data_IF_258359666193
#
_entry.id   IF_258359666193
#
_cell.length_a   1.000
_cell.length_b   1.000
_cell.length_c   1.000
_cell.angle_alpha   90.00
_cell.angle_beta   90.00
_cell.angle_gamma   90.00
#
_symmetry.space_group_name_H-M   'P 1'
#
loop_
_entity.id
_entity.type
_entity.pdbx_description
1 polymer ?
#
# COMPACT_ATOMS: atom_id res chain seq x y z
N UNK A 1 24.09 13.20 -19.50
CA UNK A 1 22.33 12.87 -19.38
C UNK A 1 22.24 12.82 -17.68
N UNK A 2 21.03 13.80 -17.51
CA UNK A 2 20.42 14.05 -16.77
C UNK A 2 20.03 12.93 -15.60
N UNK A 3 19.96 12.71 -14.15
CA UNK A 3 19.58 10.91 -13.96
C UNK A 3 18.34 11.60 -12.93
N UNK A 4 17.02 11.15 -13.78
CA UNK A 4 15.61 11.22 -12.90
C UNK A 4 15.22 10.25 -12.11
N UNK A 5 15.41 9.97 -10.87
CA UNK A 5 14.36 8.93 -9.83
C UNK A 5 13.22 9.63 -9.86
N UNK A 6 12.14 8.61 -10.70
CA UNK A 6 10.52 8.82 -10.31
C UNK A 6 10.42 7.89 -8.76
N UNK A 7 10.04 8.51 -7.79
CA UNK A 7 9.88 7.75 -6.24
C UNK A 7 8.07 7.52 -6.05
N UNK A 8 7.59 6.39 -6.66
CA UNK A 8 6.35 6.17 -6.38
C UNK A 8 5.94 5.70 -5.28
N UNK A 9 5.19 6.12 -4.30
CA UNK A 9 4.76 6.17 -3.30
C UNK A 9 3.05 5.69 -3.06
N UNK A 10 2.64 4.34 -3.63
CA UNK A 10 1.29 4.56 -3.45
C UNK A 10 0.79 4.04 -2.05
N UNK A 11 -0.01 5.07 -1.23
CA UNK A 11 -0.88 4.75 -0.42
C UNK A 11 -1.16 3.21 -0.73
N UNK A 12 -0.90 2.20 0.55
CA UNK A 12 -1.65 0.83 0.77
C UNK A 12 -3.08 0.25 -0.06
N UNK A 13 -3.16 -0.24 -0.83
CA UNK A 13 -4.24 -1.49 -1.79
C UNK A 13 -4.88 -0.19 -2.74
N UNK A 14 -3.76 0.98 -3.42
CA UNK A 14 -3.67 1.45 -4.86
C UNK A 14 -3.25 0.39 -5.39
N UNK A 15 -3.89 -0.67 -5.70
CA UNK A 15 -3.30 -2.00 -6.93
C UNK A 15 -1.61 -1.76 -7.40
N UNK A 16 -0.76 -1.46 -6.66
CA UNK A 16 0.45 -1.08 -6.29
C UNK A 16 1.26 -2.89 -6.71
N UNK A 17 1.08 -3.44 -5.89
CA UNK A 17 1.29 -5.16 -6.08
C UNK A 17 1.04 -5.59 -7.50
N UNK A 18 0.28 -5.35 -8.09
CA UNK A 18 0.26 -5.94 -9.67
C UNK A 18 1.19 -4.85 -10.56
N UNK A 19 0.82 -3.51 -9.95
CA UNK A 19 2.45 -3.00 -11.15
C UNK A 19 3.59 -3.60 -10.72
N UNK A 20 3.66 -3.64 -9.53
CA UNK A 20 5.22 -4.02 -9.08
C UNK A 20 5.63 -5.25 -10.05
N UNK A 21 4.70 -6.51 -9.84
CA UNK A 21 4.80 -7.80 -10.28
C UNK A 21 5.03 -7.65 -11.88
N UNK A 22 4.41 -6.80 -12.47
CA UNK A 22 4.27 -6.13 -14.19
C UNK A 22 6.05 -5.59 -14.30
N UNK A 23 6.30 -4.73 -13.04
CA UNK A 23 7.87 -3.94 -13.26
C UNK A 23 9.33 -5.05 -13.67
N UNK A 24 8.86 -5.96 -12.37
CA UNK A 24 9.43 -6.93 -12.32
C UNK A 24 9.97 -7.88 -13.36
N UNK A 25 8.89 -8.73 -13.98
CA UNK A 25 8.36 -9.17 -14.84
C UNK A 25 9.06 -8.62 -16.36
N UNK A 26 8.95 -6.91 -16.25
CA UNK A 26 10.02 -6.72 -17.46
C UNK A 26 10.98 -5.66 -17.59
N UNK A 27 11.53 -5.81 -16.31
CA UNK A 27 13.04 -5.02 -16.34
C UNK A 27 13.57 -5.10 -17.54
N UNK A 28 13.93 -6.04 -18.54
CA UNK A 28 14.67 -6.39 -19.27
C UNK A 28 14.01 -5.35 -20.57
N UNK A 29 12.68 -5.33 -20.77
CA UNK A 29 11.72 -4.54 -21.81
C UNK A 29 11.91 -3.25 -21.24
N UNK A 30 11.88 -2.59 -20.01
CA UNK A 30 11.83 -0.83 -19.17
C UNK A 30 13.34 -0.79 -19.97
N UNK A 31 14.32 -1.62 -19.21
CA UNK A 31 15.58 -0.92 -19.57
C UNK A 31 16.37 -1.14 -20.90
N UNK A 32 15.46 -1.50 -21.96
CA UNK A 32 15.53 -0.86 -23.57
C UNK A 32 15.02 0.18 -23.53
N UNK A 33 13.97 0.70 -22.90
CA UNK A 33 13.36 1.73 -23.26
C UNK A 33 14.38 2.78 -22.16
N UNK A 34 15.16 2.85 -21.84
CA UNK A 34 15.78 3.57 -20.66
C UNK A 34 15.06 3.75 -19.18
N UNK A 35 14.23 3.47 -19.15
CA UNK A 35 13.88 2.98 -17.61
C UNK A 35 14.07 1.71 -16.75
N UNK A 36 14.82 2.12 -15.45
CA UNK A 36 15.08 0.94 -14.92
C UNK A 36 14.57 0.43 -13.59
N UNK A 37 14.48 -0.60 -12.63
CA UNK A 37 13.39 -0.93 -11.75
C UNK A 37 14.04 -1.78 -11.01
N UNK A 38 15.07 -1.28 -9.89
CA UNK A 38 15.90 -1.67 -8.84
C UNK A 38 15.67 -3.52 -8.48
N UNK A 39 16.49 -3.73 -8.32
CA UNK A 39 16.89 -5.20 -7.15
C UNK A 39 17.47 -5.00 -5.59
N UNK A 40 18.26 -3.93 -5.81
CA UNK A 40 19.33 -3.78 -4.68
C UNK A 40 18.26 -3.26 -3.22
N UNK A 41 17.00 -2.65 -3.84
CA UNK A 41 16.08 -1.51 -3.04
C UNK A 41 15.09 -3.08 -2.26
N UNK A 42 14.96 -4.57 -2.85
CA UNK A 42 14.13 -5.51 -2.64
C UNK A 42 13.36 -5.68 -4.02
N UNK A 43 12.20 -6.79 -3.94
CA UNK A 43 11.17 -7.58 -4.61
C UNK A 43 10.32 -7.55 -4.25
N UNK A 44 8.72 -7.85 -5.02
CA UNK A 44 8.19 -7.11 -5.86
C UNK A 44 8.15 -5.14 -5.43
N UNK A 45 8.12 -4.93 -4.24
CA UNK A 45 8.12 -3.56 -3.83
C UNK A 45 9.52 -3.59 -2.97
N UNK A 46 10.00 -2.36 -3.19
CA UNK A 46 10.92 -1.38 -2.54
C UNK A 46 10.93 -1.35 -1.57
N UNK A 47 10.54 -2.87 -0.62
CA UNK A 47 10.20 -2.46 0.88
C UNK A 47 11.59 -1.98 1.92
N UNK A 48 13.11 -2.53 1.50
CA UNK A 48 13.99 -2.50 1.78
C UNK A 48 14.37 -0.79 2.14
N UNK A 49 14.25 -0.10 1.43
CA UNK A 49 14.09 1.68 1.46
C UNK A 49 13.69 2.04 2.39
N UNK A 50 12.32 1.70 2.96
CA UNK A 50 11.76 2.22 4.22
C UNK A 50 12.25 1.41 5.10
N UNK A 51 12.44 0.08 5.39
CA UNK A 51 13.04 -0.88 6.70
C UNK A 51 14.40 0.30 6.85
N UNK A 52 15.22 0.56 6.34
CA UNK A 52 16.53 1.31 5.49
C UNK A 52 16.10 2.40 6.29
N UNK A 53 15.69 3.18 6.34
CA UNK A 53 14.80 4.79 6.47
C UNK A 53 14.49 5.02 7.20
N UNK A 54 13.40 4.19 8.11
CA UNK A 54 12.61 4.00 9.55
C UNK A 54 13.69 4.21 10.68
N UNK A 55 12.69 4.29 11.71
CA UNK A 55 13.04 4.06 12.93
C UNK A 55 13.58 2.42 13.04
N UNK A 56 13.88 2.43 14.20
CA UNK A 56 14.25 1.07 14.91
C UNK A 56 13.14 0.35 15.54
N UNK A 57 12.02 -0.48 14.50
CA UNK A 57 11.27 -0.98 15.01
C UNK A 57 11.43 -2.62 15.14
N UNK A 58 11.46 -3.23 16.60
CA UNK A 58 11.77 -4.91 16.52
C UNK A 58 10.21 -5.40 15.90
N UNK A 59 9.40 -4.75 16.09
CA UNK A 59 7.68 -4.82 16.03
C UNK A 59 7.21 -5.10 14.21
N UNK A 60 8.21 -4.47 13.39
CA UNK A 60 7.89 -4.58 11.93
C UNK A 60 8.37 -5.60 11.27
N UNK A 61 7.95 -6.13 10.18
CA UNK A 61 7.94 -7.46 9.97
C UNK A 61 8.84 -6.98 8.77
N UNK A 62 9.15 -6.20 8.45
CA UNK A 62 9.82 -5.90 7.21
C UNK A 62 11.34 -5.92 8.31
N UNK A 63 11.52 -5.26 9.30
CA UNK A 63 12.81 -5.81 9.86
C UNK A 63 12.98 -6.60 10.06
N UNK A 64 12.15 -7.41 10.76
CA UNK A 64 12.49 -9.24 11.06
C UNK A 64 12.86 -9.98 9.75
N UNK A 65 12.14 -9.57 8.33
CA UNK A 65 12.66 -10.43 7.45
C UNK A 65 14.41 -9.97 7.04
N UNK A 66 14.60 -8.63 7.43
CA UNK A 66 15.66 -8.57 6.73
C UNK A 66 16.83 -7.92 7.53
N UNK A 67 16.66 -8.69 9.21
CA UNK A 67 17.28 -8.73 10.15
C UNK A 67 17.49 -7.53 11.13
N UNK A 68 16.97 -6.47 10.49
CA UNK A 68 17.10 -4.97 11.13
C UNK A 68 16.82 -4.46 12.30
N UNK A 69 16.31 -5.32 13.17
CA UNK A 69 15.64 -5.59 14.33
C UNK A 69 16.28 -4.90 15.51
N UNK A 70 18.02 -4.92 15.21
CA UNK A 70 18.83 -3.99 16.32
C UNK A 70 19.21 -2.83 15.88
N UNK A 71 20.09 -2.01 16.32
CA UNK A 71 20.94 -0.76 15.92
C UNK A 71 22.31 -1.34 14.61
N UNK A 72 22.51 -2.18 15.18
CA UNK A 72 24.03 -2.53 14.25
C UNK A 72 23.03 -3.47 13.28
N UNK A 73 21.80 -4.29 13.26
CA UNK A 73 21.26 -4.89 12.18
C UNK A 73 21.07 -3.68 11.13
N UNK A 74 20.40 -2.42 12.05
CA UNK A 74 19.31 -1.79 10.83
C UNK A 74 20.65 -0.93 10.43
N UNK A 75 21.85 -0.18 11.10
CA UNK A 75 22.99 0.48 10.05
C UNK A 75 23.63 -0.66 9.20
N UNK A 76 23.66 -1.83 9.33
CA UNK A 76 24.13 -2.71 8.50
C UNK A 76 23.39 -2.61 6.94
N UNK A 77 22.30 -2.70 7.12
CA UNK A 77 21.41 -2.75 6.17
C UNK A 77 21.47 -1.84 5.41
N UNK A 78 21.55 -0.20 6.33
CA UNK A 78 21.78 0.76 5.15
C UNK A 78 22.73 0.93 4.74
N UNK A 79 24.06 1.10 5.12
CA UNK A 79 25.69 0.50 4.56
C UNK A 79 25.43 -0.21 3.40
N UNK A 80 24.84 -1.64 3.28
CA UNK A 80 24.91 -2.79 2.48
C UNK A 80 23.54 -2.31 1.53
N UNK A 81 22.68 -1.60 1.39
CA UNK A 81 21.60 -1.19 0.72
C UNK A 81 22.32 0.19 -0.25
N UNK A 82 23.51 0.99 0.97
CA UNK A 82 23.26 2.18 -0.11
C UNK A 82 24.13 1.84 -1.20
N UNK A 83 25.44 0.88 -0.98
CA UNK A 83 26.96 -0.03 -1.66
C UNK A 83 26.05 -0.29 -2.91
N UNK A 84 25.01 -1.21 -2.25
CA UNK A 84 24.63 -2.42 -3.61
C UNK A 84 23.97 -1.10 -4.56
N UNK A 85 23.28 -0.63 -4.35
CA UNK A 85 22.15 0.46 -5.07
C UNK A 85 22.95 1.24 -5.91
N UNK A 86 24.29 1.87 -5.35
CA UNK A 86 25.44 2.34 -6.12
C UNK A 86 26.15 1.51 -6.98
N UNK A 87 26.69 0.30 -6.45
CA UNK A 87 26.90 -0.76 -7.61
C UNK A 87 26.37 -0.90 -8.61
N UNK A 88 24.45 -1.00 -8.36
CA UNK A 88 23.85 -1.84 -9.72
C UNK A 88 23.24 -0.47 -10.25
N UNK A 89 23.61 0.65 -10.31
CA UNK A 89 22.92 1.96 -10.60
C UNK A 89 24.32 2.47 -11.56
N UNK A 90 25.59 2.00 -10.89
CA UNK A 90 26.77 2.19 -11.95
C UNK A 90 27.12 1.26 -13.32
N UNK A 91 26.67 -0.23 -12.80
CA UNK A 91 26.43 -1.12 -13.58
C UNK A 91 25.41 -0.92 -15.27
N UNK A 92 24.61 -0.20 -14.84
CA UNK A 92 23.40 0.61 -15.60
C UNK A 92 23.75 1.66 -16.73
N UNK A 93 25.06 2.23 -16.51
CA UNK A 93 25.53 3.58 -17.84
C UNK A 93 25.06 3.31 -18.94
N UNK A 94 24.56 4.76 -19.31
CA UNK A 94 23.53 5.12 -20.21
C UNK A 94 21.91 5.16 -20.20
N UNK A 95 21.68 5.18 -18.71
CA UNK A 95 20.03 4.92 -18.36
C UNK A 95 20.32 6.40 -17.89
N UNK A 96 19.11 7.16 -17.78
CA UNK A 96 18.29 8.17 -17.12
C UNK A 96 17.08 8.36 -16.71
N UNK A 97 16.25 7.17 -16.68
CA UNK A 97 15.36 7.24 -15.85
C UNK A 97 15.08 6.02 -15.00
N UNK A 98 14.81 6.01 -13.62
CA UNK A 98 14.48 4.59 -12.45
C UNK A 98 13.07 5.18 -11.90
N UNK A 99 12.25 4.04 -11.73
CA UNK A 99 11.42 3.84 -10.81
C UNK A 99 11.77 3.26 -9.60
N UNK A 100 11.52 3.88 -8.88
CA UNK A 100 11.72 3.43 -7.15
C UNK A 100 9.61 2.77 -6.87
N UNK A 101 9.21 2.05 -6.63
CA UNK A 101 7.83 1.63 -6.12
C UNK A 101 7.46 1.44 -4.71
N UNK A 102 7.05 1.92 -4.06
CA UNK A 102 6.84 1.14 -2.24
C UNK A 102 6.16 1.83 -1.67
N UNK A 103 4.79 1.26 -1.13
CA UNK A 103 3.64 1.52 -0.71
C UNK A 103 4.10 1.24 0.93
N UNK A 104 5.07 1.09 1.83
CA UNK A 104 5.93 0.89 2.48
C UNK A 104 6.06 2.39 3.39
N UNK A 105 6.65 3.29 2.06
CA UNK A 105 7.17 4.47 2.31
C UNK A 105 5.78 5.69 2.79
N UNK A 106 4.60 4.97 2.72
CA UNK A 106 3.51 5.61 2.90
C UNK A 106 3.21 5.28 4.65
N UNK A 107 3.21 4.01 5.08
CA UNK A 107 3.04 3.40 5.64
C UNK A 107 3.60 3.05 7.73
N UNK A 108 5.13 3.59 7.05
CA UNK A 108 6.16 3.19 7.92
C UNK A 108 6.88 4.76 8.01
N UNK A 109 6.97 5.63 7.36
CA UNK A 109 7.65 6.47 7.57
C UNK A 109 6.94 7.78 8.10
N UNK A 110 7.37 8.26 9.15
CA UNK A 110 6.35 9.17 9.90
C UNK A 110 6.77 10.37 10.58
N UNK A 111 8.16 10.49 10.43
CA UNK A 111 8.95 11.98 10.66
C UNK A 111 9.92 12.36 9.29
N UNK A 112 9.84 13.30 9.82
CA UNK A 112 10.99 14.05 8.44
C UNK A 112 12.23 13.45 8.49
N UNK A 113 12.57 13.11 9.16
CA UNK A 113 14.00 12.38 9.46
C UNK A 113 14.36 11.34 9.23
N UNK A 114 13.03 10.72 9.06
CA UNK A 114 12.90 9.50 8.32
C UNK A 114 12.86 9.68 6.75
N UNK A 115 11.84 10.48 6.51
CA UNK A 115 11.80 11.31 5.20
C UNK A 115 13.68 11.44 4.33
N UNK A 116 14.43 12.34 5.21
CA UNK A 116 15.17 13.00 4.82
C UNK A 116 16.29 11.63 4.52
N UNK A 117 16.40 10.44 5.86
CA UNK A 117 17.05 9.56 5.38
C UNK A 117 16.74 8.74 3.71
N UNK A 118 15.41 9.04 3.25
CA UNK A 118 15.17 8.29 1.91
C UNK A 118 15.91 9.30 0.89
N UNK A 119 16.11 10.93 0.93
CA UNK A 119 16.89 11.74 0.17
C UNK A 119 18.08 11.30 0.21
N UNK A 120 18.89 11.34 1.55
CA UNK A 120 20.10 11.11 1.53
C UNK A 120 20.65 9.86 1.06
N UNK A 121 20.05 8.78 0.62
CA UNK A 121 20.34 7.42 0.51
C UNK A 121 20.24 7.73 -0.94
N UNK A 122 19.19 8.44 -1.66
CA UNK A 122 18.89 8.16 -2.93
C UNK A 122 19.68 9.68 -4.05
N UNK A 123 19.83 10.69 -3.14
CA UNK A 123 20.65 11.81 -4.01
C UNK A 123 21.96 11.44 -4.56
N UNK A 124 22.42 10.89 -3.91
CA UNK A 124 24.01 10.60 -4.62
C UNK A 124 24.13 10.18 -5.85
N UNK A 125 22.60 9.63 -6.01
CA UNK A 125 22.84 8.83 -7.54
C UNK A 125 21.82 9.43 -8.27
N UNK A 126 21.16 10.43 -8.30
CA UNK A 126 20.26 10.83 -9.33
C UNK A 126 20.16 12.42 -8.95
N UNK A 127 20.11 13.24 -10.20
CA UNK A 127 20.39 14.61 -10.21
C UNK A 127 18.68 15.19 -9.80
N UNK A 128 17.33 14.53 -10.32
CA UNK A 128 16.15 14.70 -9.82
C UNK A 128 15.45 13.47 -9.58
N UNK A 129 14.97 14.12 -8.37
CA UNK A 129 13.62 13.05 -7.93
C UNK A 129 12.44 13.37 -8.14
N UNK A 130 11.44 12.74 -8.23
CA UNK A 130 10.05 13.15 -8.46
C UNK A 130 9.59 12.28 -7.44
N UNK A 131 8.76 12.56 -6.39
CA UNK A 131 7.82 11.96 -5.77
C UNK A 131 6.26 11.73 -5.93
N UNK A 132 5.80 10.76 -6.19
CA UNK A 132 4.75 10.49 -6.78
C UNK A 132 3.75 9.95 -5.39
N UNK A 133 3.02 10.53 -5.02
CA UNK A 133 2.27 10.43 -4.16
C UNK A 133 0.58 9.86 -4.73
N UNK A 134 0.42 8.54 -4.53
CA UNK A 134 -1.14 7.86 -5.27
C UNK A 134 -2.45 7.81 -3.96
N UNK A 135 -3.30 8.55 -4.01
CA UNK A 135 -3.91 8.80 -3.02
C UNK A 135 -5.30 8.46 -3.04
N UNK A 136 -6.13 7.95 -2.20
CA UNK A 136 -7.80 6.90 -2.45
C UNK A 136 -8.31 7.49 -1.40
N UNK A 137 -9.68 7.94 -1.38
CA UNK A 137 -10.65 8.50 -0.15
C UNK A 137 -10.14 7.32 0.94
N UNK A 138 -10.35 7.98 2.10
CA UNK A 138 -10.01 7.27 3.18
C UNK A 138 -10.26 6.38 3.99
N UNK A 139 -11.83 6.74 3.63
CA UNK A 139 -13.34 5.16 3.85
C UNK A 139 -12.67 4.11 2.83
N UNK A 140 -12.59 4.19 1.48
CA UNK A 140 -11.62 3.08 1.07
C UNK A 140 -10.86 2.62 1.02
N UNK A 141 -9.54 3.22 1.32
CA UNK A 141 -8.81 2.91 1.56
C UNK A 141 -8.36 1.79 3.19
N UNK A 142 -9.45 2.69 4.04
CA UNK A 142 -9.88 1.68 5.02
C UNK A 142 -10.42 0.05 5.14
N UNK A 143 -12.17 0.56 4.17
CA UNK A 143 -12.31 -0.66 3.49
C UNK A 143 -11.34 -1.60 3.28
N UNK A 144 -10.73 -1.55 2.68
CA UNK A 144 -9.37 -2.16 1.74
C UNK A 144 -8.48 -3.06 2.82
N UNK A 145 -8.13 -1.90 3.81
CA UNK A 145 -7.34 -2.72 4.61
C UNK A 145 -8.00 -3.48 5.71
N UNK A 146 -8.74 -3.74 5.95
CA UNK A 146 -9.76 -4.67 6.53
C UNK A 146 -9.13 -6.14 5.93
N UNK A 147 -9.23 -6.40 4.58
CA UNK A 147 -8.80 -7.82 4.14
C UNK A 147 -7.26 -7.95 4.52
N UNK A 148 -6.48 -6.94 4.52
CA UNK A 148 -4.99 -7.33 4.86
C UNK A 148 -5.44 -7.67 6.60
N UNK A 149 -5.81 -6.91 7.22
CA UNK A 149 -5.85 -6.82 8.74
C UNK A 149 -6.58 -8.28 9.18
N UNK A 150 -7.54 -9.10 8.35
CA UNK A 150 -8.29 -10.23 8.74
C UNK A 150 -6.86 -10.98 8.21
N UNK A 151 -6.60 -11.31 7.43
CA UNK A 151 -5.39 -12.26 6.79
C UNK A 151 -4.23 -12.59 7.43
N UNK A 152 -4.25 -11.44 8.23
CA UNK A 152 -2.68 -11.59 9.45
C UNK A 152 -3.63 -11.75 11.05
N UNK A 153 -5.03 -11.99 11.03
CA UNK A 153 -5.57 -12.41 12.29
C UNK A 153 -6.20 -11.40 12.78
N UNK A 154 -6.46 -10.34 12.57
CA UNK A 154 -6.89 -9.32 13.24
C UNK A 154 -8.27 -9.23 13.41
N UNK A 155 -8.99 -9.05 14.44
CA UNK A 155 -10.38 -8.81 14.40
C UNK A 155 -10.55 -7.47 13.19
N UNK A 156 -11.80 -7.70 12.95
CA UNK A 156 -12.23 -6.64 11.52
C UNK A 156 -13.85 -6.43 11.97
N UNK A 157 -13.90 -4.61 12.73
CA UNK A 157 -15.68 -4.75 13.12
C UNK A 157 -15.46 -2.99 12.71
N UNK A 158 -16.65 -2.08 12.54
CA UNK A 158 -16.80 -0.92 12.86
C UNK A 158 -15.69 -0.30 14.05
N UNK A 159 -15.39 -0.71 14.83
CA UNK A 159 -14.52 -0.15 15.99
C UNK A 159 -13.02 -0.35 16.00
N UNK A 160 -12.65 -1.19 14.77
CA UNK A 160 -11.29 -1.11 14.13
C UNK A 160 -11.15 -0.44 12.95
N UNK A 161 -12.27 -0.26 12.08
CA UNK A 161 -12.43 0.96 11.07
C UNK A 161 -12.27 2.03 12.00
N UNK A 162 -13.13 2.44 12.82
CA UNK A 162 -12.84 4.21 13.56
C UNK A 162 -11.57 4.25 14.08
N UNK A 163 -11.07 3.49 14.67
CA UNK A 163 -9.85 3.42 15.65
C UNK A 163 -8.68 3.12 14.24
N UNK A 164 -8.48 2.69 12.96
CA UNK A 164 -7.85 3.29 11.98
C UNK A 164 -8.05 4.46 11.90
N UNK A 165 -8.98 4.99 11.52
CA UNK A 165 -9.22 6.05 11.10
C UNK A 165 -8.72 7.48 11.98
N UNK A 166 -8.77 6.69 13.26
CA UNK A 166 -7.88 7.88 14.52
C UNK A 166 -6.58 7.68 14.83
N UNK A 167 -6.06 6.61 14.11
CA UNK A 167 -4.17 6.49 14.18
C UNK A 167 -3.64 7.54 13.78
N UNK A 168 -4.54 8.33 12.61
CA UNK A 168 -3.84 10.12 12.04
C UNK A 168 -3.28 9.71 11.35
N UNK A 169 -1.41 8.71 11.47
CA UNK A 169 -0.43 8.89 10.53
C UNK A 169 -0.96 8.47 8.79
N UNK A 170 -2.13 7.15 8.80
CA UNK A 170 -2.02 6.35 7.40
C UNK A 170 -3.45 7.37 6.72
N UNK A 171 -4.29 8.12 7.31
CA UNK A 171 -5.55 8.47 6.97
C UNK A 171 -4.86 9.96 6.63
N UNK A 172 -4.02 11.28 7.33
CA UNK A 172 -3.89 12.34 7.56
C UNK A 172 -3.14 12.58 6.24
N UNK A 173 -3.56 12.82 4.65
CA UNK A 173 -2.67 12.97 3.96
C UNK A 173 -2.37 14.38 3.83
N UNK A 174 -2.95 15.68 4.10
CA UNK A 174 -2.35 16.74 4.70
C UNK A 174 -0.49 16.54 5.47
N UNK A 175 -0.74 16.00 6.17
CA UNK A 175 0.54 15.34 7.22
C UNK A 175 1.75 14.52 6.62
N UNK A 176 0.78 13.50 5.48
CA UNK A 176 1.78 12.75 4.28
C UNK A 176 2.43 13.78 3.57
N UNK A 177 1.59 14.60 3.25
CA UNK A 177 2.36 15.76 1.63
C UNK A 177 3.49 16.73 2.53
N UNK A 178 3.10 17.15 3.64
CA UNK A 178 3.99 18.08 4.17
C UNK A 178 5.57 17.54 4.28
N UNK A 179 5.41 16.41 5.13
CA UNK A 179 6.60 15.37 5.35
C UNK A 179 7.44 15.02 4.24
N UNK A 180 6.87 14.74 3.22
CA UNK A 180 7.52 14.95 1.86
C UNK A 180 7.78 15.82 1.20
N UNK A 181 7.02 17.00 1.12
CA UNK A 181 7.47 18.04 0.88
C UNK A 181 8.47 18.76 1.40
N UNK A 182 8.57 19.08 2.70
CA UNK A 182 9.49 19.61 3.17
C UNK A 182 10.86 19.39 3.07
N UNK A 183 11.13 17.78 2.80
CA UNK A 183 12.34 16.94 2.52
C UNK A 183 12.32 17.30 0.86
N UNK A 184 11.49 17.62 0.00
CA UNK A 184 11.61 17.05 -1.64
C UNK A 184 11.74 18.38 -2.11
N UNK A 185 10.62 19.30 -1.76
CA UNK A 185 10.38 20.45 -1.87
C UNK A 185 8.98 20.06 -2.63
N UNK A 186 7.85 20.73 -2.70
CA UNK A 186 6.83 20.57 -2.96
C UNK A 186 6.68 20.24 -4.51
N UNK A 187 7.34 21.28 -5.26
CA UNK A 187 7.37 21.30 -6.76
C UNK A 187 7.97 20.08 -7.46
N UNK A 188 8.44 18.96 -6.63
CA UNK A 188 8.52 17.53 -7.03
C UNK A 188 7.88 16.40 -6.70
N UNK A 189 6.98 16.94 -5.84
CA UNK A 189 5.85 16.14 -5.51
C UNK A 189 4.70 16.20 -6.53
N UNK A 190 4.26 14.95 -7.08
CA UNK A 190 2.98 15.25 -8.02
C UNK A 190 1.82 13.43 -7.02
N UNK A 191 0.86 14.50 -7.13
CA UNK A 191 0.00 13.80 -6.53
C UNK A 191 -1.61 13.12 -7.44
N UNK A 192 -1.51 11.94 -7.12
CA UNK A 192 -2.28 11.03 -8.20
C UNK A 192 -3.59 10.54 -7.21
N UNK A 193 -4.86 11.28 -7.73
CA UNK A 193 -6.11 10.73 -7.30
C UNK A 193 -6.32 9.84 -8.00
N UNK A 194 -6.75 8.53 -7.26
CA UNK A 194 -7.14 7.49 -7.43
C UNK A 194 -8.70 6.77 -8.40
N UNK A 195 -8.83 8.04 -7.86
CA UNK A 195 -10.63 8.36 -8.28
C UNK A 195 -10.05 8.71 -9.95
N UNK A 196 -9.61 9.14 -10.09
CA UNK A 196 -9.26 9.53 -11.75
C UNK A 196 -8.80 8.60 -12.38
N UNK A 197 -6.93 8.20 -11.39
CA UNK A 197 -6.39 7.12 -11.98
C UNK A 197 -6.27 6.22 -11.35
N UNK A 198 -7.12 4.93 -11.11
CA UNK A 198 -7.81 3.85 -10.38
C UNK A 198 -5.95 2.62 -10.76
N UNK A 199 -5.51 2.96 -11.50
CA UNK A 199 -4.48 2.60 -12.09
C UNK A 199 -3.19 3.43 -12.49
N UNK A 200 -2.03 3.30 -11.77
CA UNK A 200 -1.09 4.49 -11.44
C UNK A 200 -0.31 4.15 -12.37
N UNK A 201 -0.20 3.02 -13.16
CA UNK A 201 0.67 2.75 -14.36
C UNK A 201 0.59 3.86 -15.96
N UNK A 202 -0.53 4.39 -15.80
CA UNK A 202 -0.37 5.01 -16.87
C UNK A 202 0.18 6.59 -16.44
N UNK A 203 -0.06 6.73 -15.72
CA UNK A 203 0.92 8.03 -14.79
C UNK A 203 2.27 8.13 -14.95
N UNK A 204 2.48 6.80 -14.58
CA UNK A 204 4.10 6.35 -14.51
C UNK A 204 5.14 5.96 -15.61
N UNK A 205 3.64 5.62 -16.34
CA UNK A 205 4.42 5.30 -18.03
C UNK A 205 4.70 7.10 -18.71
N UNK A 206 3.97 7.59 -18.58
CA UNK A 206 3.88 9.04 -18.75
C UNK A 206 5.18 9.70 -18.50
N UNK A 207 4.92 10.16 -16.48
CA UNK A 207 6.20 10.23 -16.24
C UNK A 207 7.52 9.69 -16.35
N UNK A 208 7.73 8.04 -16.80
CA UNK A 208 9.06 7.59 -17.04
C UNK A 208 9.24 7.58 -18.60
N UNK A 209 8.51 7.88 -19.30
CA UNK A 209 8.64 7.61 -20.64
C UNK A 209 8.87 6.58 -21.40
N UNK A 210 8.39 5.73 -20.82
CA UNK A 210 8.27 4.37 -20.84
C UNK A 210 6.84 3.22 -21.06
N UNK A 211 6.90 2.25 -21.52
CA UNK A 211 5.52 1.68 -21.65
C UNK A 211 5.42 0.97 -20.77
N UNK A 212 4.42 1.07 -19.79
CA UNK A 212 4.59 0.23 -18.85
C UNK A 212 3.49 -0.55 -19.24
N UNK A 213 2.01 -0.67 -19.95
CA UNK A 213 0.96 -1.29 -20.32
C UNK A 213 0.55 -2.46 -20.89
N UNK A 214 1.98 -2.74 -21.99
CA UNK A 214 2.01 -3.60 -22.72
C UNK A 214 1.68 -5.60 -21.90
N UNK A 215 0.94 -5.79 -21.74
CA UNK A 215 0.57 -7.54 -21.19
C UNK A 215 -0.76 -7.61 -20.30
N UNK A 216 -1.28 -8.50 -19.95
CA UNK A 216 -2.95 -9.29 -19.67
C UNK A 216 -2.91 -8.04 -18.60
N UNK A 217 -4.06 -7.28 -18.20
CA UNK A 217 -4.08 -6.27 -17.22
C UNK A 217 -5.21 -7.10 -16.27
N UNK A 218 -5.55 -8.86 -16.20
CA UNK A 218 -6.74 -9.30 -15.26
C UNK A 218 -6.12 -10.03 -14.62
N UNK A 219 -5.28 -10.78 -13.59
CA UNK A 219 -5.49 -11.50 -13.00
C UNK A 219 -5.24 -11.16 -11.27
N UNK A 220 -4.58 -9.76 -11.13
CA UNK A 220 -4.11 -8.96 -10.07
C UNK A 220 -5.27 -8.78 -9.25
N UNK A 221 -6.36 -8.26 -10.13
CA UNK A 221 -7.13 -7.65 -9.02
C UNK A 221 -8.46 -8.24 -8.57
N UNK A 222 -8.45 -9.51 -8.72
CA UNK A 222 -9.29 -10.77 -8.36
C UNK A 222 -9.43 -10.91 -6.49
N UNK A 223 -8.26 -10.95 -6.00
CA UNK A 223 -7.23 -12.07 -5.39
C UNK A 223 -7.44 -10.71 -3.59
N UNK A 224 -7.37 -9.30 -4.51
CA UNK A 224 -7.53 -8.00 -3.11
C UNK A 224 -8.25 -8.49 -1.91
N UNK A 225 -9.67 -8.61 -2.27
CA UNK A 225 -10.28 -8.18 -0.67
C UNK A 225 -11.23 -10.21 -0.87
N UNK A 226 -11.32 -9.92 0.86
CA UNK A 226 -11.59 -11.38 1.28
C UNK A 226 -13.47 -11.13 1.23
N UNK A 227 -14.14 -12.22 1.24
CA UNK A 227 -15.66 -12.05 1.51
C UNK A 227 -15.87 -11.82 2.89
N UNK A 228 -16.65 -11.39 2.82
CA UNK A 228 -17.40 -10.99 4.26
C UNK A 228 -17.26 -12.05 5.14
N UNK A 229 -17.59 -13.13 4.27
CA UNK A 229 -17.84 -14.58 5.53
C UNK A 229 -16.40 -14.72 6.41
N UNK A 230 -15.39 -14.70 5.37
CA UNK A 230 -14.20 -15.25 5.49
C UNK A 230 -13.92 -13.78 6.55
N UNK A 231 -13.87 -12.67 6.74
CA UNK A 231 -13.92 -11.63 7.91
C UNK A 231 -14.62 -11.85 9.07
N UNK A 232 -15.89 -12.74 9.05
CA UNK A 232 -16.16 -12.87 10.19
C UNK A 232 -16.17 -14.15 11.25
N UNK A 233 -15.63 -15.43 9.87
CA UNK A 233 -15.13 -16.41 10.84
C UNK A 233 -13.32 -15.93 11.62
N UNK A 234 -12.95 -15.02 10.93
CA UNK A 234 -11.68 -14.27 11.49
C UNK A 234 -12.14 -13.75 12.55
N UNK A 235 -12.88 -12.58 12.84
CA UNK A 235 -13.26 -12.41 13.66
C UNK A 235 -14.10 -13.52 15.40
N UNK A 236 -14.71 -14.68 14.70
CA UNK A 236 -15.12 -15.54 16.07
C UNK A 236 -13.92 -16.28 16.05
N UNK A 237 -13.21 -16.72 15.14
CA UNK A 237 -11.80 -16.99 15.83
C UNK A 237 -10.97 -16.58 17.11
N UNK A 238 -10.67 -15.31 16.50
CA UNK A 238 -10.10 -13.93 17.67
C UNK A 238 -10.82 -13.96 18.76
N UNK A 239 -12.30 -13.98 18.24
CA UNK A 239 -12.84 -13.69 20.07
C UNK A 239 -13.00 -15.25 21.04
N UNK A 240 -12.81 -16.35 20.12
CA UNK A 240 -12.54 -17.93 20.67
C UNK A 240 -10.86 -18.32 21.19
N UNK A 241 -9.95 -16.82 21.07
CA UNK A 241 -8.89 -16.90 21.41
C UNK A 241 -7.76 -17.63 20.67
N UNK A 242 -8.47 -18.06 19.69
CA UNK A 242 -7.74 -19.56 18.64
C UNK A 242 -7.45 -18.69 17.46
N UNK A 243 -6.57 -17.19 17.12
CA UNK A 243 -6.52 -16.55 15.59
C UNK A 243 -5.87 -17.94 15.03
N UNK A 244 -6.51 -17.24 13.93
CA UNK A 244 -6.35 -18.81 12.47
C UNK A 244 -4.72 -18.43 12.09
N UNK A 245 -3.98 -17.73 12.56
CA UNK A 245 -2.53 -17.31 12.01
C UNK A 245 -2.48 -16.71 10.39
N UNK A 246 -1.63 -16.71 9.69
CA UNK A 246 -1.56 -16.27 8.15
C UNK A 246 -1.40 -17.54 7.36
N UNK A 247 -3.09 -18.19 7.43
CA UNK A 247 -3.17 -19.15 6.47
C UNK A 247 -4.19 -18.52 5.47
N UNK A 248 -2.75 -18.37 4.40
CA UNK A 248 -3.31 -17.97 2.85
C UNK A 248 -4.44 -19.00 2.47
N UNK A 249 -4.30 -19.98 2.39
CA UNK A 249 -4.72 -21.39 1.32
C UNK A 249 -6.61 -20.97 1.97
N UNK A 250 -6.93 -20.49 3.11
CA UNK A 250 -8.26 -20.63 3.21
C UNK A 250 -9.12 -19.52 2.76
N UNK A 251 -8.55 -18.58 2.83
CA UNK A 251 -8.79 -17.17 2.55
C UNK A 251 -9.31 -17.36 0.57
N UNK A 252 -8.13 -17.92 -0.01
CA UNK A 252 -8.32 -18.04 -1.14
C UNK A 252 -9.03 -18.72 -1.74
N UNK A 253 -8.89 -19.78 -1.07
CA UNK A 253 -9.92 -21.09 -1.29
C UNK A 253 -11.48 -20.14 -1.51
N UNK A 254 -12.14 -19.52 -0.63
CA UNK A 254 -13.78 -18.49 -0.44
C UNK A 254 -13.79 -17.81 -1.79
N UNK A 255 -14.66 -18.58 -2.50
CA UNK A 255 -14.65 -16.68 -3.80
C UNK A 255 -15.63 -16.65 -3.32
N UNK A 256 -15.03 -14.83 -3.30
CA UNK A 256 -15.59 -13.45 -3.33
C UNK A 256 -17.14 -13.74 -3.68
N UNK A 257 -18.07 -13.57 -3.18
CA UNK A 257 -19.52 -13.52 -3.16
C UNK A 257 -19.97 -11.94 -2.45
N UNK A 258 -19.71 -11.86 -1.35
CA UNK A 258 -20.35 -10.26 -1.06
C UNK A 258 -18.81 -9.76 -0.12
N UNK A 259 -18.39 -8.69 -0.62
CA UNK A 259 -17.63 -7.73 0.08
C UNK A 259 -17.76 -7.03 1.24
N UNK A 260 -17.20 -6.36 1.92
CA UNK A 260 -17.15 -5.33 2.97
C UNK A 260 -17.81 -4.07 2.47
N UNK A 261 -18.95 -3.45 2.73
CA UNK A 261 -19.37 -2.43 2.45
C UNK A 261 -20.16 -1.95 3.54
N UNK A 262 -19.24 -0.92 4.61
CA UNK A 262 -19.93 -0.28 5.49
C UNK A 262 -21.04 0.77 4.87
N UNK A 263 -22.17 0.95 5.51
CA UNK A 263 -23.18 1.98 5.43
C UNK A 263 -22.70 3.25 4.90
N UNK A 264 -23.51 3.79 3.93
CA UNK A 264 -23.04 5.45 3.45
C UNK A 264 -23.20 6.50 4.36
N UNK A 265 -24.17 6.28 5.60
CA UNK A 265 -23.92 6.63 7.10
C UNK A 265 -22.66 7.04 7.82
N UNK A 266 -22.39 5.44 8.04
CA UNK A 266 -20.90 5.14 8.29
C UNK A 266 -19.92 5.89 7.45
N UNK A 267 -19.61 4.89 6.40
CA UNK A 267 -18.97 6.17 5.55
C UNK A 267 -18.90 7.22 5.52
N UNK A 268 -19.61 7.68 5.58
CA UNK A 268 -19.63 9.48 5.66
C UNK A 268 -19.03 10.30 6.88
N UNK A 269 -19.70 9.18 8.28
CA UNK A 269 -19.09 9.78 9.52
C UNK A 269 -17.95 9.67 9.62
N UNK A 270 -16.56 8.59 8.83
CA UNK A 270 -15.22 8.11 8.74
C UNK A 270 -15.11 9.16 7.82
N UNK A 271 -15.81 9.61 6.36
CA UNK A 271 -14.62 10.48 5.12
C UNK A 271 -14.53 12.25 6.41
N UNK A 272 -15.79 12.69 6.83
CA UNK A 272 -15.70 13.75 7.26
C UNK A 272 -14.65 14.12 8.30
N UNK A 273 -14.04 13.33 8.54
CA UNK A 273 -12.94 13.34 9.66
C UNK A 273 -11.59 14.30 8.92
N UNK A 274 -12.06 13.78 7.47
CA UNK A 274 -10.27 14.25 6.39
C UNK A 274 -11.02 15.98 6.03
N UNK A 275 -12.14 15.72 5.96
CA UNK A 275 -12.52 16.85 4.88
C UNK A 275 -12.16 17.86 4.91
N UNK A 276 -11.75 19.03 6.19
CA UNK A 276 -10.94 20.18 6.10
C UNK A 276 -9.38 20.02 5.11
N UNK A 277 -8.29 18.98 6.00
CA UNK A 277 -7.27 18.89 5.32
C UNK A 277 -7.39 18.27 3.85
N UNK A 278 -8.12 17.26 3.60
CA UNK A 278 -8.23 17.12 2.27
C UNK A 278 -8.79 18.20 1.09
N UNK A 279 -9.88 19.50 1.46
CA UNK A 279 -9.34 20.72 0.93
C UNK A 279 -8.62 21.50 0.91
N UNK A 280 -7.57 21.31 2.09
CA UNK A 280 -6.34 22.43 2.24
C UNK A 280 -5.81 21.43 1.32
N UNK A 281 -5.67 20.71 1.37
CA UNK A 281 -4.86 19.32 0.05
C UNK A 281 -4.48 19.77 -1.15
N UNK A 282 -5.87 20.31 -1.43
CA UNK A 282 -6.63 20.59 -3.19
C UNK A 282 -5.77 21.67 -2.95
N UNK A 283 -6.46 22.40 -2.33
CA UNK A 283 -5.56 23.85 -2.49
C UNK A 283 -4.52 24.28 -2.73
N UNK A 284 -3.42 23.22 -1.84
CA UNK A 284 -2.04 23.24 -1.95
C UNK A 284 -1.79 22.85 -3.16
N UNK A 285 -2.36 21.99 -3.82
CA UNK A 285 -1.86 20.91 -4.47
C UNK A 285 -2.20 20.43 -6.11
N UNK A 286 -2.41 21.65 -7.34
CA UNK A 286 -2.64 21.53 -8.35
C UNK A 286 -3.25 20.55 -9.14
N UNK A 287 -2.02 18.85 -8.78
CA UNK A 287 -2.80 17.97 -8.91
C UNK A 287 -4.16 17.43 -8.92
N UNK A 288 -4.50 17.91 -7.81
CA UNK A 288 -5.90 16.98 -7.18
C UNK A 288 -6.73 18.62 -7.63
N UNK A 289 -8.19 17.97 -7.98
CA UNK A 289 -9.32 18.89 -7.67
C UNK A 289 -10.60 18.74 -6.63
N UNK A 290 -11.20 19.42 -6.42
CA UNK A 290 -12.48 18.91 -5.62
C UNK A 290 -13.25 17.60 -5.77
N UNK A 291 -13.62 16.53 -4.96
CA UNK A 291 -13.76 15.40 -4.76
C UNK A 291 -12.91 14.30 -5.33
N UNK A 292 -11.60 14.87 -5.48
CA UNK A 292 -10.85 13.53 -5.88
C UNK A 292 -10.62 12.36 -4.73
N UNK A 293 -10.40 13.10 -3.49
CA UNK A 293 -10.70 12.55 -2.36
C UNK A 293 -11.66 11.72 -1.25
N UNK A 294 -13.28 12.31 -2.35
CA UNK A 294 -14.38 12.19 -1.75
C UNK A 294 -14.38 10.47 -2.27
N UNK A 295 -15.16 9.73 -1.75
CA UNK A 295 -15.44 8.06 -2.36
C UNK A 295 -16.37 8.69 -2.99
N UNK A 296 -16.91 7.65 -4.30
CA UNK A 296 -17.78 7.50 -5.41
C UNK A 296 -19.21 7.86 -4.73
N UNK A 297 -20.13 8.82 -5.27
CA UNK A 297 -21.82 8.96 -4.82
C UNK A 297 -22.07 7.39 -4.43
N UNK A 298 -22.13 6.52 -5.07
CA UNK A 298 -22.36 5.24 -4.98
C UNK A 298 -21.45 4.04 -4.58
N UNK A 299 -20.11 4.05 -3.70
CA UNK A 299 -19.32 3.48 -3.30
C UNK A 299 -20.19 2.77 -2.41
N UNK A 300 -20.86 3.09 -1.73
CA UNK A 300 -21.50 2.92 -0.29
C UNK A 300 -23.00 2.86 -0.19
N UNK A 301 -23.69 1.28 -0.30
CA UNK A 301 -25.05 1.01 0.34
C UNK A 301 -26.14 2.18 0.96
N UNK A 302 -27.51 2.08 1.24
CA UNK A 302 -27.74 3.14 2.66
C UNK A 302 -27.41 2.39 3.80
N UNK A 303 -27.98 0.65 3.58
CA UNK A 303 -27.61 0.04 4.77
C UNK A 303 -26.04 -0.90 3.86
N UNK A 304 -25.57 -1.01 4.80
CA UNK A 304 -24.27 -1.70 5.02
C UNK A 304 -24.42 -3.16 5.40
N UNK A 305 -22.94 -3.69 5.01
CA UNK A 305 -23.24 -5.03 5.58
C UNK A 305 -22.17 -5.46 6.85
N UNK A 306 -21.67 -4.31 7.03
CA UNK A 306 -20.77 -4.35 8.69
C UNK A 306 -21.76 -5.32 9.76
N UNK A 307 -22.37 -5.63 10.16
CA UNK A 307 -23.51 -6.43 10.44
C UNK A 307 -23.54 -7.37 10.85
N UNK A 308 -22.34 -8.07 9.24
CA UNK A 308 -22.99 -10.14 8.75
C UNK A 308 -21.58 -9.92 9.50
N UNK A 309 -20.33 -9.54 9.99
CA UNK A 309 -19.38 -9.43 10.29
C UNK A 309 -19.47 -10.28 12.02
N UNK A 310 -20.41 -10.31 12.74
CA UNK A 310 -20.61 -10.76 14.01
C UNK A 310 -22.48 -11.49 13.83
N UNK A 311 -22.77 -12.31 12.39
CA UNK A 311 -24.08 -12.98 12.34
C UNK A 311 -23.63 -14.68 12.90
N UNK A 312 -23.76 -15.08 13.52
CA UNK A 312 -24.29 -16.90 13.45
C UNK A 312 -24.34 -17.16 12.46
N UNK A 313 -25.21 -16.86 11.43
CA UNK A 313 -25.24 -17.21 10.15
C UNK A 313 -24.31 -17.21 9.20
N UNK A 314 -23.50 -15.91 9.15
CA UNK A 314 -22.27 -15.69 8.45
C UNK A 314 -20.93 -16.69 8.51
N UNK A 315 -20.71 -17.14 10.07
CA UNK A 315 -20.41 -17.90 10.38
C UNK A 315 -20.60 -19.45 10.06
N UNK A 316 -21.40 -20.09 10.08
CA UNK A 316 -22.17 -21.16 9.68
C UNK A 316 -21.82 -21.28 8.08
N UNK A 317 -22.57 -20.05 7.31
CA UNK A 317 -21.65 -19.79 6.11
C UNK A 317 -20.46 -19.86 5.29
N UNK A 318 -19.73 -19.53 6.08
CA UNK A 318 -18.43 -19.30 5.90
C UNK A 318 -17.69 -20.79 6.44
N UNK A 319 -18.15 -21.27 7.59
CA UNK A 319 -17.56 -22.39 8.36
C UNK A 319 -18.38 -23.47 6.74
N UNK A 320 -19.09 -23.91 6.24
CA UNK A 320 -20.07 -24.62 5.05
C UNK A 320 -19.00 -24.62 4.05
N UNK A 321 -18.97 -23.18 4.15
CA UNK A 321 -17.78 -23.18 2.51
C UNK A 321 -16.23 -23.77 2.72
N UNK A 322 -15.83 -23.47 3.75
CA UNK A 322 -14.40 -24.22 4.53
C UNK A 322 -14.05 -25.37 4.83
N UNK A 323 -15.15 -25.84 5.65
CA UNK A 323 -15.36 -27.61 5.51
C UNK A 323 -14.75 -28.34 4.53
N UNK A 324 -15.07 -28.19 3.82
CA UNK A 324 -14.65 -29.33 2.61
C UNK A 324 -12.94 -29.32 2.10
N UNK A 325 -12.54 -28.43 1.89
CA UNK A 325 -11.05 -28.03 1.89
C UNK A 325 -10.08 -28.12 3.56
N UNK A 326 -10.56 -28.17 4.62
CA UNK A 326 -9.97 -27.94 5.54
C UNK A 326 -9.06 -29.75 5.79
N UNK A 327 -8.21 -29.30 5.99
CA UNK A 327 -7.17 -31.19 6.22
C UNK A 327 -7.86 -31.63 7.24
N UNK A 328 -7.89 -32.73 7.92
CA UNK A 328 -8.86 -33.79 8.59
C UNK A 328 -8.51 -33.18 9.55
N UNK A 329 -7.53 -32.89 10.29
CA UNK A 329 -6.94 -32.34 11.66
C UNK A 329 -7.35 -31.08 12.22
N UNK A 330 -8.05 -30.47 11.08
CA UNK A 330 -8.52 -29.05 11.59
C UNK A 330 -9.96 -28.97 11.94
N UNK A 331 -10.49 -30.13 11.66
CA UNK A 331 -12.37 -30.05 11.77
C UNK A 331 -12.53 -30.20 13.35
N UNK A 332 -11.88 -29.93 14.31
CA UNK A 332 -11.88 -29.94 15.87
C UNK A 332 -12.31 -28.62 16.90
#
# INVERSE_FOLDING_TARGET
MERLCILHIGTEKTGTTALQMRLVARRARLARQGLRYPEALGTPSHRALAVACQRLDPGDDGAQALGAVTAPGLARLRATLAERLGQELDAWGGCDRWLISSEHLHSRLRTEDEVARVRDLLAPHFDEIVVVLHLRPQIDMLVSLASTAARVGQRVDAGFLRARAGDGHYCEYLRLWRLWANVFGAARLKLVAFRRSPDIGDTLERLADADLAAGPKEAARMNAFLDIRALALVNAAVDAGRPLGRRSEWFDALRVVEQLRPGRGFAAEIQRRFDADNARLVELCPDLVPGDLDPAPDAFPERGNLHLLERRQSLAAAWQAIRPILPERVAG
#
